data_IF_319536005058
#
_entry.id   IF_319536005058
#
_cell.length_a   1.000
_cell.length_b   1.000
_cell.length_c   1.000
_cell.angle_alpha   90.00
_cell.angle_beta   90.00
_cell.angle_gamma   90.00
#
_symmetry.space_group_name_H-M   'P 1'
#
loop_
_entity.id
_entity.type
_entity.pdbx_description
1 polymer ?
#
# COMPACT_ATOMS: atom_id res chain seq x y z
N UNK A 1 -4.64 -7.27 4.85
CA UNK A 1 -4.60 -8.06 3.50
C UNK A 1 -3.14 -7.88 2.85
N UNK A 2 -2.32 -9.20 2.57
CA UNK A 2 -1.33 -9.04 1.75
C UNK A 2 -1.27 -9.21 0.57
N UNK A 3 -0.81 -7.95 -0.30
CA UNK A 3 -0.57 -8.40 -1.73
C UNK A 3 0.92 -8.54 -2.01
N UNK A 4 0.74 -9.76 -2.11
CA UNK A 4 2.12 -10.20 -3.04
C UNK A 4 2.14 -9.70 -4.37
N UNK A 5 3.19 -8.72 -4.51
CA UNK A 5 3.22 -8.10 -5.97
C UNK A 5 4.02 -9.22 -6.76
N UNK A 6 2.97 -9.04 -8.08
CA UNK A 6 2.83 -10.33 -8.82
C UNK A 6 4.42 -10.63 -9.69
N UNK A 7 5.63 -9.24 -9.21
CA UNK A 7 6.95 -9.21 -9.44
C UNK A 7 7.52 -10.44 -8.96
N UNK A 8 7.12 -10.64 -7.52
CA UNK A 8 8.21 -11.93 -6.88
C UNK A 8 7.76 -13.28 -7.20
N UNK A 9 6.76 -13.13 -7.53
CA UNK A 9 6.26 -14.95 -8.54
C UNK A 9 7.04 -14.90 -9.99
N UNK A 10 6.58 -13.63 -10.91
CA UNK A 10 7.32 -14.09 -11.91
C UNK A 10 8.79 -14.09 -12.10
N UNK A 11 9.64 -13.48 -11.13
CA UNK A 11 10.76 -13.77 -11.24
C UNK A 11 11.26 -15.36 -11.13
N UNK A 12 10.99 -15.87 -10.24
CA UNK A 12 10.94 -17.41 -10.05
C UNK A 12 10.62 -18.21 -11.16
N UNK A 13 9.60 -17.44 -11.90
CA UNK A 13 8.59 -18.74 -12.92
C UNK A 13 9.70 -18.26 -14.26
N UNK A 14 10.65 -17.52 -14.38
CA UNK A 14 11.74 -17.40 -15.68
C UNK A 14 12.59 -18.46 -15.96
N UNK A 15 12.61 -19.64 -15.46
CA UNK A 15 13.34 -21.09 -15.79
C UNK A 15 12.72 -20.93 -17.27
N UNK A 16 13.72 -21.26 -18.27
CA UNK A 16 13.22 -22.03 -19.64
C UNK A 16 12.54 -23.11 -19.72
N UNK A 17 11.32 -22.69 -20.47
CA UNK A 17 10.86 -23.90 -21.51
C UNK A 17 9.86 -24.70 -21.12
N UNK A 18 9.52 -24.84 -19.78
CA UNK A 18 8.58 -26.34 -19.50
C UNK A 18 6.99 -25.23 -18.30
N UNK A 19 6.55 -25.95 -18.84
CA UNK A 19 4.61 -25.83 -18.39
C UNK A 19 4.73 -26.34 -16.99
N UNK A 20 5.98 -25.33 -16.02
CA UNK A 20 5.04 -25.76 -14.82
C UNK A 20 3.65 -24.98 -14.23
N UNK A 21 3.11 -25.78 -13.29
CA UNK A 21 1.96 -25.25 -12.51
C UNK A 21 2.52 -24.96 -10.89
N UNK A 22 2.85 -23.40 -10.19
CA UNK A 22 3.18 -23.79 -9.08
C UNK A 22 2.22 -23.47 -7.67
N UNK A 23 2.40 -23.38 -6.82
CA UNK A 23 1.48 -22.98 -5.82
C UNK A 23 2.25 -22.74 -4.57
N UNK A 24 2.07 -21.67 -3.92
CA UNK A 24 2.60 -21.32 -2.69
C UNK A 24 1.60 -21.12 -1.52
N UNK A 25 2.02 -21.64 -0.77
CA UNK A 25 1.07 -21.77 0.68
C UNK A 25 1.85 -21.14 2.02
N UNK A 26 1.56 -19.96 2.74
CA UNK A 26 2.01 -19.55 3.83
C UNK A 26 1.38 -20.46 5.03
N UNK A 27 2.21 -20.35 6.17
CA UNK A 27 1.30 -20.25 7.36
C UNK A 27 1.37 -19.45 8.42
N UNK A 28 0.35 -18.93 9.01
CA UNK A 28 0.30 -17.63 9.57
C UNK A 28 -0.64 -18.38 10.99
N UNK A 29 0.10 -18.40 12.14
CA UNK A 29 0.02 -18.99 13.67
C UNK A 29 -1.02 -19.98 12.97
N UNK A 30 -2.49 -19.91 13.29
CA UNK A 30 -3.74 -20.63 12.72
C UNK A 30 -4.05 -20.74 11.33
N UNK A 31 -3.77 -19.54 11.08
CA UNK A 31 -4.34 -19.18 9.39
C UNK A 31 -3.26 -19.96 8.43
N UNK A 32 -4.14 -20.37 6.85
CA UNK A 32 -3.74 -20.66 5.99
C UNK A 32 -3.95 -19.95 4.99
N UNK A 33 -2.87 -19.52 4.16
CA UNK A 33 -2.78 -18.20 3.15
C UNK A 33 -2.20 -19.37 2.01
N UNK A 34 -2.90 -19.51 0.65
CA UNK A 34 -2.69 -20.24 -0.36
C UNK A 34 -2.41 -19.15 -1.73
N UNK A 35 -1.45 -19.44 -2.36
CA UNK A 35 -1.61 -18.72 -3.56
C UNK A 35 -0.88 -19.57 -4.54
N UNK A 36 -2.16 -19.46 -5.44
CA UNK A 36 -2.56 -20.98 -6.52
C UNK A 36 -1.79 -19.95 -8.09
N UNK A 37 -0.47 -19.92 -8.72
CA UNK A 37 0.00 -19.53 -9.78
C UNK A 37 -0.60 -20.02 -11.06
N UNK A 38 -1.23 -20.10 -11.67
CA UNK A 38 -2.01 -20.36 -13.10
C UNK A 38 -1.29 -20.44 -14.02
N UNK A 39 -0.49 -21.22 -14.85
CA UNK A 39 0.00 -21.29 -16.02
C UNK A 39 -1.38 -21.21 -17.18
N UNK A 40 -0.99 -20.63 -18.47
CA UNK A 40 -1.91 -20.26 -19.27
C UNK A 40 -3.53 -20.94 -19.41
N UNK A 41 -3.28 -22.43 -18.87
CA UNK A 41 -4.17 -23.47 -19.57
C UNK A 41 -4.18 -24.04 -18.55
N UNK A 42 -4.78 -24.13 -17.40
CA UNK A 42 -5.01 -25.37 -16.31
C UNK A 42 -6.86 -24.86 -16.12
N UNK A 43 -7.25 -26.47 -16.14
CA UNK A 43 -8.73 -26.48 -16.28
C UNK A 43 -9.15 -26.50 -14.77
N UNK A 44 -10.38 -25.67 -14.48
CA UNK A 44 -10.52 -25.76 -12.75
C UNK A 44 -10.38 -26.99 -12.27
N UNK A 45 -10.76 -28.22 -12.82
CA UNK A 45 -10.39 -29.41 -12.05
C UNK A 45 -9.01 -29.78 -11.49
N UNK A 46 -8.30 -29.37 -12.01
CA UNK A 46 -6.28 -29.53 -11.93
C UNK A 46 -6.14 -28.31 -11.08
N UNK A 47 -6.93 -27.35 -10.94
CA UNK A 47 -6.71 -26.39 -10.25
C UNK A 47 -7.09 -26.76 -8.75
N UNK A 48 -8.14 -27.61 -8.42
CA UNK A 48 -9.04 -28.01 -7.01
C UNK A 48 -8.07 -29.67 -6.51
N UNK A 49 -7.51 -30.35 -7.55
CA UNK A 49 -6.22 -31.20 -7.44
C UNK A 49 -5.41 -30.77 -7.07
N UNK A 50 -4.51 -29.68 -7.38
CA UNK A 50 -2.87 -29.22 -6.82
C UNK A 50 -3.54 -28.45 -5.65
N UNK A 51 -5.30 -28.03 -5.10
CA UNK A 51 -5.18 -27.05 -3.90
C UNK A 51 -4.81 -28.66 -2.95
N UNK A 52 -5.63 -29.66 -3.03
CA UNK A 52 -6.27 -31.19 -2.23
C UNK A 52 -4.31 -31.81 -2.11
N UNK A 53 -3.80 -31.47 -2.88
CA UNK A 53 -2.38 -32.13 -3.20
C UNK A 53 -1.41 -30.98 -1.99
N UNK A 54 -1.56 -29.90 -2.09
CA UNK A 54 -0.82 -29.18 -1.44
C UNK A 54 -1.37 -29.21 0.18
N UNK A 55 -2.67 -29.35 0.22
CA UNK A 55 -3.68 -29.54 1.56
C UNK A 55 -2.67 -30.71 2.20
N UNK A 56 -3.00 -31.68 1.61
CA UNK A 56 -2.51 -33.49 1.94
C UNK A 56 -1.17 -33.19 2.67
N UNK A 57 -0.61 -32.19 1.51
CA UNK A 57 1.14 -32.64 2.13
C UNK A 57 1.37 -31.47 3.42
N UNK A 58 0.70 -30.49 3.41
CA UNK A 58 0.59 -29.58 4.78
C UNK A 58 0.03 -30.26 6.18
N UNK A 59 -0.86 -31.38 5.73
CA UNK A 59 -0.92 -32.00 6.47
C UNK A 59 0.11 -32.80 7.45
N UNK A 60 0.80 -33.41 6.41
CA UNK A 60 1.73 -34.24 6.65
C UNK A 60 2.97 -34.05 7.48
N UNK A 61 3.33 -32.34 7.08
CA UNK A 61 4.51 -31.21 8.03
C UNK A 61 3.98 -30.90 9.31
N UNK A 62 2.28 -30.65 8.89
CA UNK A 62 1.45 -30.44 10.51
C UNK A 62 0.42 -30.98 10.20
N UNK A 63 0.60 -31.65 11.39
CA UNK A 63 -0.59 -32.61 12.08
C UNK A 63 -2.08 -31.73 12.45
N UNK A 64 -1.91 -30.52 13.24
CA UNK A 64 -2.89 -29.98 13.64
C UNK A 64 -3.67 -29.19 12.33
N UNK A 65 -5.06 -29.23 12.92
CA UNK A 65 -5.69 -27.94 11.86
C UNK A 65 -6.07 -26.87 11.31
N UNK A 66 -5.78 -26.40 10.79
CA UNK A 66 -6.00 -24.95 10.35
C UNK A 66 -7.37 -24.22 10.82
N UNK A 67 -7.49 -22.79 11.28
CA UNK A 67 -8.53 -22.86 11.69
C UNK A 67 -9.40 -22.02 10.43
N UNK A 68 -8.22 -21.17 9.64
CA UNK A 68 -8.82 -20.74 8.12
C UNK A 68 -7.72 -21.51 6.54
N UNK A 69 -8.43 -21.04 5.98
CA UNK A 69 -7.58 -21.52 4.92
C UNK A 69 -8.17 -20.12 3.78
N UNK A 70 -7.16 -19.57 2.94
CA UNK A 70 -7.82 -18.60 2.24
C UNK A 70 -6.40 -19.17 1.25
N UNK A 71 -7.27 -19.16 -0.11
CA UNK A 71 -6.88 -19.53 -1.06
C UNK A 71 -7.18 -18.19 -2.47
N UNK A 72 -5.80 -17.68 -2.90
CA UNK A 72 -5.87 -16.83 -4.04
C UNK A 72 -5.42 -17.43 -4.85
N UNK A 73 -6.22 -16.84 -6.51
CA UNK A 73 -5.98 -17.50 -7.81
C UNK A 73 -5.00 -16.16 -8.33
N UNK A 74 -3.88 -16.16 -8.78
CA UNK A 74 -3.18 -15.66 -9.78
C UNK A 74 -3.33 -15.86 -10.84
N UNK A 75 -3.78 -15.36 -12.13
CA UNK A 75 -3.48 -15.01 -13.66
C UNK A 75 -2.85 -14.40 -13.90
N UNK A 76 -1.53 -14.85 -14.78
CA UNK A 76 -0.51 -13.84 -15.52
C UNK A 76 -1.50 -13.38 -16.38
N UNK A 77 -1.75 -11.68 -16.82
CA UNK A 77 -1.86 -11.66 -17.87
C UNK A 77 -2.16 -11.84 -19.09
N UNK A 78 -3.34 -11.95 -19.81
CA UNK A 78 -3.73 -11.79 -21.47
C UNK A 78 -3.18 -12.85 -21.80
N UNK A 79 -3.52 -13.79 -22.65
CA UNK A 79 -3.30 -14.41 -23.30
C UNK A 79 -4.59 -15.68 -23.84
N UNK A 80 -4.82 -16.29 -25.38
CA UNK A 80 -5.64 -17.44 -25.03
C UNK A 80 -5.91 -18.31 -24.33
N UNK A 81 -7.05 -18.51 -23.98
CA UNK A 81 -7.14 -19.59 -22.75
C UNK A 81 -7.12 -21.19 -24.35
N UNK A 82 -6.16 -22.05 -23.88
CA UNK A 82 -6.78 -23.54 -24.80
C UNK A 82 -7.00 -24.24 -23.62
N UNK A 83 -7.78 -24.72 -24.52
CA UNK A 83 -8.89 -25.84 -24.07
C UNK A 83 -8.22 -27.40 -23.72
N UNK A 84 -6.93 -27.59 -23.20
CA UNK A 84 -6.11 -29.09 -22.77
C UNK A 84 -6.37 -29.25 -21.81
N UNK A 85 -7.12 -30.34 -21.32
CA UNK A 85 -7.23 -31.12 -20.23
C UNK A 85 -6.23 -31.66 -20.03
N UNK A 86 -5.19 -31.50 -19.29
CA UNK A 86 -3.71 -31.83 -19.09
C UNK A 86 -4.06 -32.62 -17.64
N UNK A 87 -3.68 -33.58 -16.97
CA UNK A 87 -3.87 -34.97 -15.68
C UNK A 87 -2.40 -33.64 -15.06
N UNK A 88 -2.22 -33.61 -13.75
CA UNK A 88 -1.31 -33.83 -13.30
C UNK A 88 -0.16 -34.21 -13.07
N UNK A 89 0.78 -34.50 -13.78
CA UNK A 89 1.53 -35.59 -14.35
C UNK A 89 2.50 -35.94 -13.03
N UNK A 90 2.76 -35.46 -12.22
CA UNK A 90 3.56 -35.01 -11.14
C UNK A 90 3.34 -33.69 -10.06
N UNK A 91 3.82 -34.07 -8.69
CA UNK A 91 3.71 -33.17 -8.03
C UNK A 91 4.97 -33.20 -7.13
N UNK A 92 5.83 -31.99 -6.50
CA UNK A 92 5.93 -31.91 -5.38
C UNK A 92 6.24 -30.84 -4.78
N UNK A 93 6.47 -31.03 -3.72
CA UNK A 93 6.26 -30.07 -2.46
C UNK A 93 7.51 -29.95 -1.18
N UNK A 94 8.28 -28.41 -1.19
CA UNK A 94 9.38 -28.35 -0.14
C UNK A 94 8.85 -27.54 0.88
N UNK A 95 8.69 -28.06 2.30
CA UNK A 95 8.82 -27.15 2.86
C UNK A 95 9.93 -25.58 3.28
N UNK A 96 9.32 -24.88 3.48
CA UNK A 96 10.02 -23.67 3.79
C UNK A 96 10.16 -23.87 5.86
N UNK A 97 11.04 -23.69 5.68
CA UNK A 97 10.86 -23.91 7.61
C UNK A 97 12.04 -22.90 7.97
N UNK A 98 11.77 -22.37 9.18
CA UNK A 98 12.41 -21.96 10.16
C UNK A 98 12.65 -22.05 11.70
N UNK A 99 13.91 -22.27 12.28
CA UNK A 99 14.11 -22.41 13.08
C UNK A 99 13.60 -23.91 13.52
N UNK A 100 13.22 -24.89 12.46
CA UNK A 100 12.79 -26.30 12.82
C UNK A 100 11.13 -26.03 12.83
N UNK A 101 10.69 -24.62 12.67
CA UNK A 101 9.10 -24.99 12.31
C UNK A 101 8.79 -24.62 11.20
N UNK A 102 7.88 -24.94 10.52
CA UNK A 102 7.17 -24.85 9.31
C UNK A 102 6.63 -23.86 9.24
N UNK A 103 7.03 -22.67 8.40
CA UNK A 103 6.43 -21.42 7.93
C UNK A 103 5.54 -21.56 6.62
N UNK A 104 5.64 -22.40 5.80
CA UNK A 104 5.12 -22.03 4.24
C UNK A 104 5.19 -23.77 3.37
N UNK A 105 5.16 -23.58 2.56
CA UNK A 105 5.35 -24.77 1.35
C UNK A 105 5.33 -24.42 0.00
N UNK A 106 6.00 -24.57 -0.31
CA UNK A 106 6.39 -24.08 -1.86
C UNK A 106 6.53 -25.60 -2.87
N UNK A 107 4.54 -26.05 -3.50
CA UNK A 107 4.53 -26.58 -4.37
C UNK A 107 4.75 -26.39 -5.91
N UNK A 108 4.85 -27.49 -6.59
CA UNK A 108 5.04 -27.66 -8.08
C UNK A 108 4.50 -29.07 -8.89
N UNK A 109 3.69 -28.61 -9.94
CA UNK A 109 2.27 -29.31 -9.96
C UNK A 109 3.09 -29.01 -11.88
N UNK A 110 3.52 -30.53 -12.44
CA UNK A 110 3.51 -30.85 -14.23
C UNK A 110 3.91 -32.53 -14.59
N UNK A 111 3.63 -32.00 -15.85
CA UNK A 111 3.84 -33.62 -16.16
C UNK A 111 5.38 -33.78 -16.44
N UNK A 112 6.48 -32.90 -16.32
CA UNK A 112 7.85 -33.48 -16.02
C UNK A 112 8.44 -33.46 -14.28
N UNK A 113 7.20 -33.05 -12.71
CA UNK A 113 8.00 -33.09 -11.85
C UNK A 113 8.25 -34.54 -11.44
N UNK A 114 7.60 -35.63 -12.20
CA UNK A 114 8.50 -37.46 -11.30
C UNK A 114 9.48 -37.63 -12.16
N UNK A 115 10.11 -36.77 -13.12
CA UNK A 115 11.49 -36.90 -13.54
C UNK A 115 12.56 -36.08 -12.91
N UNK A 116 12.19 -35.36 -11.70
CA UNK A 116 13.32 -34.32 -11.18
C UNK A 116 14.29 -35.10 -10.21
N UNK A 117 15.59 -34.40 -10.93
CA UNK A 117 16.45 -35.36 -10.38
C UNK A 117 17.27 -34.68 -8.83
N UNK A 118 17.65 -35.51 -7.79
CA UNK A 118 17.76 -35.10 -6.64
C UNK A 118 18.27 -33.75 -6.25
N UNK A 119 19.58 -33.13 -7.52
CA UNK A 119 19.86 -31.60 -7.50
C UNK A 119 19.12 -30.98 -7.90
N UNK A 120 18.31 -31.47 -8.86
CA UNK A 120 16.92 -30.21 -8.86
C UNK A 120 16.20 -29.94 -7.79
N UNK A 121 15.84 -30.93 -6.92
CA UNK A 121 14.91 -31.02 -5.50
C UNK A 121 16.08 -30.41 -4.40
N UNK A 122 17.11 -30.85 -4.43
CA UNK A 122 18.03 -29.36 -3.62
C UNK A 122 17.69 -28.07 -3.87
N UNK A 123 17.90 -27.87 -5.16
CA UNK A 123 17.87 -26.39 -5.53
C UNK A 123 16.76 -25.59 -5.54
N UNK A 124 15.82 -26.30 -5.90
CA UNK A 124 13.77 -25.62 -5.45
C UNK A 124 14.11 -25.57 -3.77
N UNK A 125 14.19 -26.71 -3.31
CA UNK A 125 14.28 -27.00 -1.74
C UNK A 125 14.83 -25.14 -1.13
N UNK A 126 16.49 -25.19 -1.62
CA UNK A 126 16.85 -24.10 -1.18
C UNK A 126 15.92 -22.39 -1.97
N UNK A 127 16.20 -22.56 -3.31
CA UNK A 127 15.52 -21.36 -3.67
C UNK A 127 13.62 -21.13 -2.83
N UNK A 128 12.87 -21.77 -2.41
CA UNK A 128 12.13 -21.89 -1.80
C UNK A 128 12.48 -20.90 -0.39
N UNK A 129 13.61 -21.52 0.69
CA UNK A 129 13.86 -21.09 1.74
C UNK A 129 14.50 -19.47 1.43
N UNK A 130 15.17 -19.61 0.45
CA UNK A 130 15.58 -18.37 0.11
C UNK A 130 14.16 -17.20 0.02
N UNK A 131 13.41 -17.39 -1.27
CA UNK A 131 11.81 -17.02 -1.43
C UNK A 131 11.40 -16.21 -0.22
N UNK A 132 11.25 -17.39 0.92
CA UNK A 132 10.59 -16.94 2.22
C UNK A 132 11.35 -16.04 2.93
N UNK A 133 12.77 -16.16 3.08
CA UNK A 133 13.23 -15.24 3.56
C UNK A 133 13.24 -13.78 3.09
N UNK A 134 13.43 -13.47 1.92
CA UNK A 134 12.76 -12.21 1.20
C UNK A 134 11.68 -11.72 1.57
N UNK A 135 10.36 -12.42 1.57
CA UNK A 135 9.38 -12.35 1.76
C UNK A 135 9.22 -11.83 3.36
N UNK A 136 9.89 -12.91 4.15
CA UNK A 136 9.05 -11.89 5.44
C UNK A 136 10.13 -11.02 5.88
N UNK A 137 11.28 -10.79 5.50
CA UNK A 137 12.17 -9.32 5.61
C UNK A 137 11.19 -8.04 4.73
N UNK A 138 10.64 -8.29 3.84
CA UNK A 138 9.63 -7.48 3.16
C UNK A 138 8.32 -7.42 4.16
N UNK A 139 7.62 -8.53 4.75
CA UNK A 139 6.69 -8.11 5.91
C UNK A 139 6.95 -7.30 6.89
N UNK A 140 8.19 -7.90 7.46
CA UNK A 140 8.90 -7.15 8.66
C UNK A 140 9.14 -5.60 8.23
N UNK A 141 9.80 -5.39 7.02
CA UNK A 141 9.73 -4.00 7.11
C UNK A 141 7.99 -3.31 6.72
N UNK A 142 7.42 -4.14 6.22
CA UNK A 142 6.06 -3.23 5.74
C UNK A 142 5.25 -3.12 6.83
N UNK A 143 5.04 -4.38 8.42
CA UNK A 143 4.95 -3.86 9.70
C UNK A 143 6.17 -2.54 10.58
N UNK A 144 7.20 -2.64 10.56
CA UNK A 144 7.68 -1.63 10.85
C UNK A 144 7.31 0.02 10.48
N UNK A 145 7.08 0.06 9.00
CA UNK A 145 6.39 0.94 7.89
C UNK A 145 5.35 1.08 8.49
N UNK A 146 4.34 0.23 8.90
CA UNK A 146 3.04 0.89 9.19
C UNK A 146 3.14 1.05 10.56
N UNK A 147 4.27 0.52 11.79
CA UNK A 147 4.30 1.23 12.78
C UNK A 147 4.84 2.63 12.85
N UNK A 148 5.14 3.01 11.77
CA UNK A 148 5.69 4.53 11.85
C UNK A 148 4.63 5.63 11.89
N UNK A 149 4.51 6.49 12.62
CA UNK A 149 3.58 7.34 12.65
C UNK A 149 3.62 8.68 11.88
N UNK A 150 5.01 8.26 11.22
CA UNK A 150 5.42 9.69 9.93
C UNK A 150 5.67 9.32 8.50
N UNK A 151 5.65 9.92 7.71
CA UNK A 151 6.09 9.46 6.25
C UNK A 151 7.38 10.07 6.37
N UNK A 152 8.43 9.19 5.80
CA UNK A 152 9.70 9.49 5.52
C UNK A 152 10.43 10.23 5.09
N UNK A 153 9.71 10.53 4.15
CA UNK A 153 10.36 12.14 3.09
C UNK A 153 9.92 13.26 3.77
N UNK A 154 8.60 13.77 4.74
CA UNK A 154 8.44 14.72 4.59
C UNK A 154 8.75 14.93 6.56
N UNK A 155 8.85 13.98 7.18
CA UNK A 155 8.70 13.86 8.67
C UNK A 155 7.15 14.82 9.40
N UNK A 156 6.44 14.44 8.55
CA UNK A 156 4.58 15.34 8.94
C UNK A 156 4.42 13.84 9.57
N UNK A 157 2.96 13.59 9.70
CA UNK A 157 2.69 12.27 9.81
C UNK A 157 1.55 11.69 8.79
N UNK A 158 1.60 10.49 8.68
CA UNK A 158 1.31 9.86 7.62
C UNK A 158 0.33 9.66 7.27
N UNK A 159 -0.42 9.10 6.33
CA UNK A 159 -1.64 9.08 6.10
C UNK A 159 -2.66 8.51 7.29
N UNK A 160 -2.57 7.43 7.36
CA UNK A 160 -3.03 6.80 8.42
C UNK A 160 -2.92 6.54 9.66
N UNK A 161 -1.99 8.07 10.53
CA UNK A 161 -2.15 8.49 11.77
C UNK A 161 -2.76 9.83 11.66
N UNK A 162 -2.63 10.70 10.30
CA UNK A 162 -3.70 11.60 10.69
C UNK A 162 -5.08 11.21 10.45
N UNK A 163 -5.76 9.77 9.61
CA UNK A 163 -6.67 9.57 9.90
C UNK A 163 -7.13 9.05 11.36
N UNK A 164 -6.20 8.65 11.81
CA UNK A 164 -6.52 8.54 13.85
C UNK A 164 -6.70 9.60 14.03
N UNK A 165 -5.87 10.67 14.33
CA UNK A 165 -5.77 11.64 14.82
C UNK A 165 -7.53 12.26 14.28
N UNK A 166 -7.92 12.71 13.18
CA UNK A 166 -9.10 13.22 12.54
C UNK A 166 -10.64 12.40 13.30
N UNK A 167 -10.16 11.53 13.20
CA UNK A 167 -10.91 9.41 13.67
C UNK A 167 -11.39 10.39 15.28
N UNK A 168 -10.10 10.99 16.21
CA UNK A 168 -10.63 10.79 17.60
C UNK A 168 -11.01 12.54 17.68
N UNK A 169 -10.60 13.42 16.77
CA UNK A 169 -11.26 14.76 16.72
C UNK A 169 -12.66 14.76 16.70
N UNK A 170 -13.34 14.27 15.36
CA UNK A 170 -14.18 13.85 15.18
C UNK A 170 -15.23 13.43 16.55
N UNK A 171 -14.60 12.58 16.96
CA UNK A 171 -15.38 12.02 18.69
C UNK A 171 -15.23 12.73 19.73
N UNK A 172 -14.45 13.71 19.74
CA UNK A 172 -14.49 14.58 20.60
C UNK A 172 -16.08 15.82 20.78
N UNK A 173 -16.09 16.31 19.27
CA UNK A 173 -16.73 17.14 18.95
C UNK A 173 -18.63 16.73 19.74
N UNK A 174 -18.96 15.02 19.49
CA UNK A 174 -19.69 14.36 20.17
C UNK A 174 -20.10 14.49 21.02
N UNK A 175 -19.17 14.83 22.05
CA UNK A 175 -19.36 15.18 23.69
C UNK A 175 -19.22 17.04 24.03
N UNK A 176 -18.21 17.50 23.71
CA UNK A 176 -17.93 18.76 24.11
C UNK A 176 -18.22 19.98 23.26
N UNK A 177 -18.91 19.41 22.37
CA UNK A 177 -19.49 21.10 21.15
C UNK A 177 -18.36 21.95 20.80
N UNK A 178 -17.78 21.32 20.95
CA UNK A 178 -15.96 21.84 20.28
C UNK A 178 -15.79 21.90 18.53
N UNK A 179 -16.12 22.97 18.11
CA UNK A 179 -15.59 22.48 16.31
C UNK A 179 -14.21 22.26 16.07
N UNK A 180 -14.01 21.69 15.06
CA UNK A 180 -12.60 21.75 14.50
C UNK A 180 -13.06 21.95 13.06
N UNK A 181 -11.71 21.86 12.09
CA UNK A 181 -11.66 22.36 10.82
C UNK A 181 -10.63 21.17 10.12
N UNK A 182 -11.00 20.71 9.23
CA UNK A 182 -9.88 20.21 8.50
C UNK A 182 -9.19 20.80 6.92
N UNK A 183 -8.25 21.04 6.55
CA UNK A 183 -7.68 21.61 5.34
C UNK A 183 -6.95 20.06 4.17
N UNK A 184 -7.37 19.81 3.32
CA UNK A 184 -6.77 19.51 1.99
C UNK A 184 -6.53 20.23 1.68
N UNK A 185 -4.97 19.89 1.30
CA UNK A 185 -3.83 20.70 0.32
C UNK A 185 -3.42 20.45 -0.62
N UNK A 186 -2.94 20.55 -2.11
CA UNK A 186 -2.38 19.95 -2.72
C UNK A 186 -1.25 21.34 -3.68
N UNK A 187 -0.24 20.57 -3.94
CA UNK A 187 0.87 21.73 -4.57
C UNK A 187 0.17 21.66 -6.18
N UNK A 188 0.05 22.73 -6.92
CA UNK A 188 -0.25 22.91 -8.00
C UNK A 188 1.18 22.63 -8.42
N UNK A 189 0.59 21.96 -9.97
CA UNK A 189 1.26 21.75 -11.03
C UNK A 189 2.39 20.54 -10.37
N UNK A 190 2.08 19.79 -9.47
CA UNK A 190 3.95 19.15 -8.86
C UNK A 190 4.09 18.21 -10.05
N UNK A 191 3.08 17.33 -10.89
CA UNK A 191 3.51 16.67 -11.59
C UNK A 191 4.74 17.32 -13.01
N UNK A 192 4.17 18.54 -13.11
CA UNK A 192 5.09 19.07 -14.64
C UNK A 192 6.60 19.40 -13.38
N UNK A 193 6.55 20.20 -12.11
CA UNK A 193 8.11 19.98 -11.58
C UNK A 193 8.80 18.68 -11.58
N UNK A 194 8.15 17.36 -11.66
CA UNK A 194 8.54 16.32 -11.50
C UNK A 194 9.10 16.14 -13.42
N UNK A 195 8.50 16.14 -14.39
CA UNK A 195 8.36 16.30 -15.00
C UNK A 195 9.73 16.83 -15.96
N UNK A 196 9.48 17.57 -15.82
CA UNK A 196 10.83 18.76 -15.94
C UNK A 196 12.07 18.95 -15.30
N UNK A 197 12.12 18.21 -14.01
CA UNK A 197 13.12 18.51 -12.96
C UNK A 197 13.28 17.36 -12.90
N UNK A 198 12.83 16.19 -12.84
CA UNK A 198 13.31 15.29 -11.85
C UNK A 198 12.48 14.69 -10.90
N UNK A 199 12.63 13.22 -9.96
CA UNK A 199 11.97 13.13 -8.87
C UNK A 199 12.70 13.48 -7.78
N UNK A 200 13.97 13.59 -7.44
CA UNK A 200 14.55 14.85 -6.57
C UNK A 200 14.26 15.53 -6.37
N UNK A 201 14.45 16.47 -7.48
CA UNK A 201 13.99 17.73 -7.32
C UNK A 201 12.17 17.88 -6.60
N UNK A 202 11.61 17.44 -7.26
CA UNK A 202 10.45 16.87 -6.59
C UNK A 202 10.38 16.82 -5.16
N UNK A 203 10.51 15.83 -4.82
CA UNK A 203 11.29 15.58 -3.37
C UNK A 203 11.92 16.41 -2.43
N UNK A 204 12.51 17.50 -2.85
CA UNK A 204 13.06 18.52 -2.44
C UNK A 204 12.20 19.39 -2.12
N UNK A 205 11.12 19.70 -2.83
CA UNK A 205 9.85 20.26 -3.55
C UNK A 205 9.20 19.87 -1.91
N UNK A 206 8.95 18.28 -1.77
CA UNK A 206 8.22 17.91 -0.77
C UNK A 206 8.24 18.06 0.86
N UNK A 207 9.74 17.97 0.75
CA UNK A 207 10.54 18.47 2.43
C UNK A 207 10.14 20.25 2.21
N UNK A 208 10.79 20.80 1.76
CA UNK A 208 10.54 22.27 1.60
C UNK A 208 8.94 22.53 2.17
N UNK A 209 7.83 22.38 1.16
CA UNK A 209 6.48 22.78 1.56
C UNK A 209 6.30 22.12 3.21
N UNK A 210 6.73 20.61 3.53
CA UNK A 210 6.11 20.55 4.69
C UNK A 210 7.21 20.76 6.02
N UNK A 211 8.18 21.86 5.36
CA UNK A 211 8.95 22.85 6.48
C UNK A 211 7.98 23.95 6.34
N UNK A 212 7.55 24.42 5.77
CA UNK A 212 6.49 25.49 5.56
C UNK A 212 4.83 25.97 5.84
N UNK A 213 4.75 24.07 6.09
CA UNK A 213 3.75 23.79 6.74
C UNK A 213 4.06 24.18 8.30
N UNK A 214 4.63 22.90 8.58
CA UNK A 214 5.06 23.13 10.38
C UNK A 214 5.13 24.44 10.70
N UNK A 215 5.87 25.17 10.20
CA UNK A 215 6.13 26.66 10.75
C UNK A 215 4.96 27.48 10.25
N UNK A 216 3.86 27.09 9.96
CA UNK A 216 2.75 28.03 9.26
C UNK A 216 1.56 27.71 10.61
N UNK A 217 1.47 26.33 11.45
CA UNK A 217 0.66 26.05 12.23
C UNK A 217 1.38 25.85 13.42
N UNK A 218 0.28 25.65 14.66
CA UNK A 218 0.26 25.95 16.31
C UNK A 218 1.13 23.78 16.45
N UNK A 219 1.43 23.94 17.29
CA UNK A 219 1.75 22.85 17.41
C UNK A 219 0.66 21.61 18.66
N UNK A 220 -0.62 21.98 18.34
CA UNK A 220 -1.69 21.31 18.69
C UNK A 220 -2.51 21.26 17.23
N UNK A 221 -1.92 21.73 16.02
CA UNK A 221 -2.50 21.40 14.66
C UNK A 221 -1.67 20.10 14.47
N UNK A 222 -2.00 19.10 13.94
CA UNK A 222 -1.69 17.57 13.08
C UNK A 222 -1.45 18.36 11.61
N UNK A 223 -0.41 18.02 10.97
CA UNK A 223 -0.35 17.95 9.95
C UNK A 223 0.71 16.65 9.14
N UNK A 224 -0.04 16.23 8.40
CA UNK A 224 0.04 15.03 7.68
C UNK A 224 -0.06 15.12 6.01
N UNK A 225 0.98 14.28 5.42
CA UNK A 225 1.11 13.62 4.14
C UNK A 225 -0.15 12.59 3.93
N UNK A 226 -1.15 13.06 3.07
CA UNK A 226 -2.39 12.77 2.84
C UNK A 226 -2.32 11.26 1.35
N UNK A 227 -1.01 12.21 0.33
CA UNK A 227 -1.19 11.28 -1.01
C UNK A 227 0.43 11.92 -1.74
N UNK A 228 0.79 11.67 -2.67
CA UNK A 228 1.74 11.97 -3.33
C UNK A 228 2.55 13.73 -3.04
N UNK A 229 1.26 13.88 -3.19
CA UNK A 229 1.51 15.47 -3.50
C UNK A 229 0.39 16.32 -2.31
N UNK A 230 -0.06 15.80 -2.12
CA UNK A 230 -1.31 16.28 -1.38
C UNK A 230 -1.11 16.28 0.72
N UNK A 231 -1.33 16.91 1.40
CA UNK A 231 -1.54 17.23 2.81
C UNK A 231 -2.88 17.39 3.40
N UNK A 232 -2.94 17.15 4.41
CA UNK A 232 -4.07 17.08 5.33
C UNK A 232 -3.68 17.80 6.73
N UNK A 233 -4.44 18.67 6.91
CA UNK A 233 -4.15 19.66 8.43
C UNK A 233 -5.61 19.31 9.07
N UNK A 234 -5.45 19.06 10.60
CA UNK A 234 -6.55 18.86 11.31
C UNK A 234 -6.01 20.08 12.69
N UNK A 235 -7.22 21.11 12.59
CA UNK A 235 -7.43 22.10 13.19
C UNK A 235 -8.63 22.16 14.36
N UNK A 236 -7.88 21.44 15.74
CA UNK A 236 -8.70 21.70 16.96
C UNK A 236 -9.15 22.94 16.89
N UNK A 237 -10.54 22.78 17.76
CA UNK A 237 -11.30 24.38 18.17
C UNK A 237 -11.12 25.62 17.16
N UNK A 238 -11.12 24.98 15.73
CA UNK A 238 -11.23 26.48 14.96
C UNK A 238 -12.15 26.15 14.23
N UNK A 239 -12.95 27.52 14.08
CA UNK A 239 -14.44 27.57 13.20
C UNK A 239 -14.25 27.61 11.79
N UNK A 240 -15.10 28.00 10.79
CA UNK A 240 -14.84 28.05 9.46
C UNK A 240 -14.12 29.23 9.15
N UNK A 241 -14.49 30.67 9.30
CA UNK A 241 -14.04 31.76 9.53
C UNK A 241 -12.07 31.40 9.65
N UNK A 242 -11.95 31.29 10.36
CA UNK A 242 -10.49 30.95 11.23
C UNK A 242 -9.51 29.79 10.40
N UNK A 243 -10.32 28.66 10.22
CA UNK A 243 -9.65 28.06 9.30
C UNK A 243 -9.21 28.10 7.51
N UNK A 244 -10.39 29.14 6.77
CA UNK A 244 -10.15 29.47 5.34
C UNK A 244 -9.38 31.06 5.62
N UNK A 245 -9.05 31.97 6.75
CA UNK A 245 -8.53 32.90 7.10
C UNK A 245 -6.67 31.83 7.41
N UNK A 246 -6.26 30.86 7.88
CA UNK A 246 -5.48 30.06 7.81
C UNK A 246 -4.99 29.27 6.71
N UNK A 247 -5.96 28.80 6.00
CA UNK A 247 -5.14 28.30 5.03
C UNK A 247 -5.27 29.46 3.84
N UNK A 248 -5.55 30.49 3.88
CA UNK A 248 -5.05 31.52 2.97
C UNK A 248 -3.78 32.17 3.17
N UNK A 249 -3.43 32.53 4.34
CA UNK A 249 -2.21 32.95 5.03
C UNK A 249 -0.79 32.01 4.53
N UNK A 250 -1.26 30.54 4.78
CA UNK A 250 -0.75 29.30 4.26
C UNK A 250 -0.36 29.33 2.77
N UNK A 251 -1.53 29.25 1.90
CA UNK A 251 -1.56 29.72 0.57
C UNK A 251 -0.39 30.82 0.05
N UNK A 252 -0.50 31.95 0.84
CA UNK A 252 -0.12 33.45 0.47
C UNK A 252 1.53 33.17 1.07
N UNK A 253 2.00 32.38 2.34
CA UNK A 253 3.42 32.17 2.69
C UNK A 253 3.75 31.35 1.55
N UNK A 254 3.26 30.44 1.34
CA UNK A 254 4.29 29.74 0.00
C UNK A 254 4.19 30.16 -1.36
N UNK A 255 3.67 30.59 -1.71
CA UNK A 255 3.24 31.37 -3.01
C UNK A 255 4.66 32.59 -2.87
N UNK A 256 4.75 32.96 -1.80
CA UNK A 256 5.82 34.13 -1.46
C UNK A 256 7.16 33.15 -1.54
N UNK A 257 7.18 32.41 -0.52
CA UNK A 257 8.51 31.18 -0.68
C UNK A 257 9.29 30.77 -1.80
N UNK A 258 10.40 30.68 -1.80
CA UNK A 258 11.59 30.35 -2.87
C UNK A 258 12.09 28.99 -2.18
N UNK A 259 12.07 28.09 -3.30
CA UNK A 259 12.22 26.74 -2.98
C UNK A 259 13.37 26.44 -4.19
N UNK A 260 14.37 26.38 -3.01
CA UNK A 260 15.36 25.84 -3.18
C UNK A 260 15.96 24.49 -3.73
N UNK A 261 15.61 23.69 -4.44
CA UNK A 261 16.05 22.50 -5.38
C UNK A 261 16.64 22.47 -6.48
N UNK A 262 17.81 21.48 -6.27
CA UNK A 262 18.40 20.58 -7.34
C UNK A 262 19.70 22.29 -8.05
N UNK A 263 19.82 23.00 -7.52
CA UNK A 263 20.21 24.44 -7.68
C UNK A 263 19.78 24.91 -7.97
N UNK A 264 18.46 24.89 -8.05
CA UNK A 264 17.32 26.32 -9.08
C UNK A 264 16.09 26.75 -7.92
N UNK A 265 15.98 28.24 -8.13
CA UNK A 265 14.97 28.58 -7.24
C UNK A 265 13.66 28.15 -8.14
N UNK A 266 12.47 27.54 -7.55
CA UNK A 266 11.49 26.94 -8.06
C UNK A 266 10.12 28.46 -7.60
N UNK A 267 9.04 28.36 -7.94
CA UNK A 267 7.56 29.23 -7.99
C UNK A 267 6.96 28.17 -7.67
N UNK A 268 6.43 27.98 -6.09
CA UNK A 268 5.45 27.08 -6.27
C UNK A 268 4.29 27.42 -5.62
N UNK A 269 3.10 26.70 -5.94
CA UNK A 269 1.65 27.47 -5.24
C UNK A 269 0.83 26.16 -4.41
N UNK A 270 0.39 26.24 -3.95
CA UNK A 270 -0.96 25.53 -3.45
C UNK A 270 -2.17 25.97 -3.68
N UNK A 271 -3.33 24.68 -3.96
CA UNK A 271 -4.49 24.92 -3.51
C UNK A 271 -5.62 24.04 -2.09
N UNK A 272 -6.12 25.03 -1.42
CA UNK A 272 -6.56 24.13 -0.22
C UNK A 272 -7.84 24.17 -0.76
N UNK A 273 -8.26 22.87 0.33
CA UNK A 273 -10.24 23.04 0.36
C UNK A 273 -10.45 23.05 2.04
N UNK A 274 -11.38 23.80 2.58
CA UNK A 274 -11.53 23.61 3.99
C UNK A 274 -12.72 22.99 4.04
N UNK A 275 -13.13 22.07 5.41
CA UNK A 275 -14.30 21.43 6.03
C UNK A 275 -14.35 21.72 7.48
N UNK A 276 -15.46 21.77 8.02
CA UNK A 276 -15.12 22.38 9.48
C UNK A 276 -16.11 21.22 10.04
N UNK A 277 -16.40 20.79 11.41
CA UNK A 277 -17.11 19.84 12.05
C UNK A 277 -17.62 20.84 13.30
N UNK A 278 -19.02 20.69 13.83
CA UNK A 278 -20.09 19.98 13.23
C UNK A 278 -20.66 20.07 11.76
N UNK A 279 -21.26 20.17 10.98
CA UNK A 279 -21.46 20.58 9.87
C UNK A 279 -22.69 19.70 9.12
N UNK A 280 -23.81 20.12 8.28
CA UNK A 280 -25.00 19.29 8.05
C UNK A 280 -24.59 18.24 7.02
N UNK A 281 -24.90 17.05 7.16
CA UNK A 281 -24.48 15.59 6.76
C UNK A 281 -23.55 15.35 6.75
N UNK A 282 -22.72 15.13 8.32
CA UNK A 282 -21.30 14.81 8.24
C UNK A 282 -21.41 13.72 9.48
N UNK A 283 -21.75 12.55 8.89
CA UNK A 283 -22.04 11.72 9.64
C UNK A 283 -20.35 10.80 10.43
N UNK A 284 -19.57 10.98 9.71
CA UNK A 284 -17.98 10.90 9.88
C UNK A 284 -16.93 11.16 9.40
N UNK A 285 -15.69 11.01 10.17
CA UNK A 285 -14.30 11.68 9.68
C UNK A 285 -14.17 11.40 8.01
N UNK A 286 -14.75 10.75 6.84
CA UNK A 286 -14.46 10.30 6.00
C UNK A 286 -15.64 11.69 5.36
N UNK A 287 -16.78 11.80 5.40
CA UNK A 287 -17.40 13.03 5.21
C UNK A 287 -16.49 14.24 5.49
N UNK A 288 -15.60 14.76 5.96
CA UNK A 288 -15.23 16.16 5.98
C UNK A 288 -14.02 15.75 5.16
N UNK A 289 -13.12 14.52 5.36
CA UNK A 289 -12.38 14.64 4.05
C UNK A 289 -13.09 14.62 3.06
N UNK A 290 -14.01 14.44 2.35
CA UNK A 290 -14.54 14.30 1.19
C UNK A 290 -14.94 15.86 0.93
N UNK A 291 -15.47 16.62 1.81
CA UNK A 291 -15.86 17.93 1.93
C UNK A 291 -14.89 18.76 1.43
N UNK A 292 -13.85 18.44 1.96
CA UNK A 292 -11.99 19.11 1.92
C UNK A 292 -11.93 19.03 0.26
N UNK A 293 -11.97 17.89 0.20
CA UNK A 293 -11.44 17.40 -1.07
C UNK A 293 -12.55 18.03 -2.21
N UNK A 294 -13.70 17.80 -2.30
CA UNK A 294 -14.72 19.09 -2.91
C UNK A 294 -14.51 20.03 -2.77
N UNK A 295 -13.90 21.11 -1.76
CA UNK A 295 -13.62 22.24 -2.22
C UNK A 295 -12.25 22.76 -2.54
N UNK A 296 -11.25 21.64 -2.04
CA UNK A 296 -10.24 21.72 -3.03
C UNK A 296 -10.20 21.43 -5.16
N UNK A 297 -10.75 20.80 -5.13
CA UNK A 297 -11.38 20.41 -6.39
C UNK A 297 -12.16 21.71 -6.96
N UNK A 298 -12.71 22.69 -6.08
CA UNK A 298 -13.24 23.63 -6.98
C UNK A 298 -11.87 24.86 -6.65
N UNK A 299 -11.38 25.02 -5.82
CA UNK A 299 -10.14 25.69 -6.15
C UNK A 299 -9.12 25.37 -7.03
N UNK A 300 -8.86 24.11 -7.56
CA UNK A 300 -8.26 23.83 -8.84
C UNK A 300 -8.98 24.44 -10.18
N UNK A 301 -10.00 24.33 -9.80
CA UNK A 301 -11.08 24.30 -11.43
C UNK A 301 -10.90 26.01 -11.91
N UNK A 302 -10.89 26.84 -10.67
CA UNK A 302 -11.25 27.93 -10.49
C UNK A 302 -9.85 28.79 -10.51
N UNK A 303 -8.83 28.03 -11.07
CA UNK A 303 -7.23 28.58 -11.58
C UNK A 303 -6.61 28.43 -10.56
N UNK A 304 -6.69 27.92 -9.23
CA UNK A 304 -5.94 27.19 -8.82
C UNK A 304 -5.10 28.29 -7.67
N UNK A 305 -3.87 28.05 -6.53
CA UNK A 305 -3.88 29.02 -5.86
C UNK A 305 -4.48 29.69 -4.92
N UNK A 306 -5.62 29.40 -4.46
CA UNK A 306 -6.70 29.72 -3.67
C UNK A 306 -7.48 28.83 -2.72
N UNK A 307 -8.02 29.03 -1.82
CA UNK A 307 -8.31 28.62 -0.74
C UNK A 307 -10.07 28.05 -1.56
N UNK A 308 -11.03 26.90 -1.23
CA UNK A 308 -12.10 26.51 -1.65
C UNK A 308 -13.40 26.67 -0.42
#
# INVERSE_FOLDING_TARGET
SISISANVVSRVARVRGNRFKEAIAFVEEEDLEVALLQHRNAAPAVLEEAKARLLEALRRERPQPFERVRARLFTPAAGPIGTEEAALGGFAAFPMTTHGSLVGLLSIAGKNVARMTKDSEAFLAQAANQAFIVMQNSRLFERIKNLSIRDSLTDLYNHRHSMEILANEFARVGRYEEGFAVLMIDIDHFKEVNDLHGHPVGDAVLREVSRVLRDSFRQVDAIGRYGGEEFIVVLPHTHREAALRTADRLRARVEQHEFKAGGKTLRITISAGVATCPAEGVEGPGDLVRLADQALYRAKQAGRNQVG
#
